data_IF_778975381129
#
_entry.id   IF_778975381129
#
_cell.length_a   1.000
_cell.length_b   1.000
_cell.length_c   1.000
_cell.angle_alpha   90.00
_cell.angle_beta   90.00
_cell.angle_gamma   90.00
#
_symmetry.space_group_name_H-M   'P 1'
#
loop_
_entity.id
_entity.type
_entity.pdbx_description
1 polymer ?
#
# COMPACT_ATOMS: atom_id res chain seq x y z
N UNK A 1 28.50 34.93 38.68
CA UNK A 1 27.81 35.24 37.25
C UNK A 1 26.89 34.03 36.94
N UNK A 2 25.30 33.65 37.22
CA UNK A 2 25.00 32.91 36.57
C UNK A 2 24.30 33.59 35.18
N UNK A 3 24.51 32.32 33.88
CA UNK A 3 24.04 32.85 32.97
C UNK A 3 23.58 31.30 32.58
N UNK A 4 22.16 31.48 32.76
CA UNK A 4 21.01 30.56 32.53
C UNK A 4 20.69 30.94 30.66
N UNK A 5 21.44 29.70 30.36
CA UNK A 5 21.07 29.18 28.16
C UNK A 5 20.03 28.86 28.69
N UNK A 6 18.93 29.90 28.00
CA UNK A 6 17.95 28.85 27.88
C UNK A 6 17.43 28.51 26.35
N UNK A 7 17.71 26.84 26.19
CA UNK A 7 18.08 26.31 25.65
C UNK A 7 16.35 26.61 24.54
N UNK A 8 16.15 27.25 23.39
CA UNK A 8 14.79 27.25 22.70
C UNK A 8 15.15 26.21 21.43
N UNK A 9 14.66 24.50 22.27
CA UNK A 9 13.98 23.63 21.67
C UNK A 9 12.96 24.20 20.43
N UNK A 10 13.54 24.37 19.63
CA UNK A 10 12.84 24.28 18.02
C UNK A 10 12.67 22.88 17.83
N UNK A 11 11.03 21.99 17.98
CA UNK A 11 10.84 21.25 17.78
C UNK A 11 10.26 21.85 16.14
N UNK A 12 11.19 21.48 15.08
CA UNK A 12 10.68 21.51 13.77
C UNK A 12 9.41 20.25 13.41
N UNK A 13 8.15 20.65 13.36
CA UNK A 13 6.94 19.33 13.26
C UNK A 13 7.43 18.99 11.73
N UNK A 14 8.00 17.87 11.68
CA UNK A 14 8.44 16.82 10.54
C UNK A 14 7.24 17.16 9.47
N UNK A 15 7.20 17.89 8.53
CA UNK A 15 6.07 17.95 7.50
C UNK A 15 6.14 16.19 7.15
N UNK A 16 4.96 16.06 7.95
CA UNK A 16 4.60 14.44 7.60
C UNK A 16 3.46 14.59 6.07
N UNK A 17 4.56 14.41 4.99
CA UNK A 17 4.34 14.67 3.77
C UNK A 17 2.96 13.28 4.10
N UNK A 18 2.07 14.04 3.39
CA UNK A 18 0.72 12.84 2.96
C UNK A 18 1.01 12.36 2.00
N UNK A 19 1.91 11.81 1.36
CA UNK A 19 1.96 10.64 0.36
C UNK A 19 0.75 10.15 0.31
N UNK A 20 -0.06 9.87 -0.80
CA UNK A 20 -1.33 9.44 -0.48
C UNK A 20 -1.44 7.69 -0.57
N UNK A 21 -1.91 7.09 1.05
CA UNK A 21 -0.78 6.08 1.51
C UNK A 21 -2.57 5.30 1.58
N UNK A 22 -2.46 4.34 0.66
CA UNK A 22 -4.01 3.67 1.14
C UNK A 22 -3.73 2.79 1.86
N UNK A 23 -4.49 2.36 2.92
CA UNK A 23 -4.71 1.27 3.68
C UNK A 23 -5.66 0.15 3.58
N UNK A 24 -4.93 -1.17 4.12
CA UNK A 24 -6.14 -1.86 3.71
C UNK A 24 -6.00 -2.88 5.27
N UNK A 25 -6.63 -3.54 5.41
CA UNK A 25 -6.82 -4.51 6.36
C UNK A 25 -7.07 -6.07 5.86
N UNK A 26 -5.97 -6.53 6.67
CA UNK A 26 -5.97 -8.04 6.28
C UNK A 26 -5.70 -8.75 7.38
N UNK A 27 -6.45 -10.36 7.38
CA UNK A 27 -6.54 -11.12 8.58
C UNK A 27 -5.60 -12.39 8.32
N UNK A 28 -4.48 -12.02 9.14
CA UNK A 28 -3.31 -12.98 8.95
C UNK A 28 -3.74 -14.16 8.55
N UNK A 29 -4.63 -14.96 8.90
CA UNK A 29 -5.05 -16.23 8.92
C UNK A 29 -5.78 -16.50 7.14
N UNK A 30 -5.61 -15.31 6.74
CA UNK A 30 -6.48 -15.22 5.22
C UNK A 30 -5.43 -16.06 4.32
N UNK A 31 -5.57 -16.99 3.40
CA UNK A 31 -4.21 -17.06 2.38
C UNK A 31 -3.89 -16.21 1.72
N UNK A 32 -4.94 -14.93 0.48
CA UNK A 32 -4.45 -14.33 0.34
C UNK A 32 -5.46 -12.86 0.23
N UNK A 33 -4.79 -11.93 -0.02
CA UNK A 33 -5.56 -10.40 -0.23
C UNK A 33 -5.53 -9.89 -2.01
N UNK A 34 -6.52 -8.92 -1.28
CA UNK A 34 -6.32 -8.29 -2.92
C UNK A 34 -6.16 -6.55 -2.75
N UNK A 35 -5.66 -6.19 -3.68
CA UNK A 35 -5.03 -4.50 -4.13
C UNK A 35 -5.76 -4.14 -5.23
N UNK A 36 -7.00 -3.48 -5.30
CA UNK A 36 -7.71 -2.84 -6.03
C UNK A 36 -6.83 -1.55 -6.39
N UNK A 37 -6.27 -1.18 -7.93
CA UNK A 37 -6.22 0.37 -8.02
C UNK A 37 -7.04 0.54 -9.60
N UNK A 38 -7.52 1.78 -8.88
CA UNK A 38 -7.90 2.40 -10.51
C UNK A 38 -7.07 2.31 -11.42
N UNK A 39 -7.94 1.98 -12.55
CA UNK A 39 -6.77 2.15 -14.01
C UNK A 39 -8.21 2.59 -15.31
N UNK A 40 -7.09 3.16 -16.13
CA UNK A 40 -8.02 3.36 -17.33
C UNK A 40 -6.71 2.66 -18.52
N UNK A 41 -6.80 1.93 -18.87
CA UNK A 41 -5.88 0.71 -19.80
C UNK A 41 -5.72 1.72 -21.41
N UNK A 42 -6.96 2.36 -21.27
CA UNK A 42 -7.10 3.80 -23.11
C UNK A 42 -6.42 4.09 -23.10
N UNK A 43 -5.44 5.06 -21.48
CA UNK A 43 -4.85 5.50 -21.72
C UNK A 43 -3.42 5.69 -22.05
N UNK A 44 -2.93 4.06 -22.42
CA UNK A 44 -1.95 3.50 -22.28
C UNK A 44 -1.06 3.39 -20.91
N UNK A 45 -1.52 3.74 -19.85
CA UNK A 45 -0.68 3.88 -18.36
C UNK A 45 -0.98 2.26 -17.78
N UNK A 46 -0.25 2.01 -17.24
CA UNK A 46 -0.26 0.36 -16.37
C UNK A 46 -0.09 0.79 -15.08
N UNK A 47 -0.43 0.19 -14.18
CA UNK A 47 0.29 -0.22 -12.46
C UNK A 47 0.94 -1.31 -12.75
N UNK A 48 2.43 -0.89 -11.85
CA UNK A 48 3.32 -2.16 -12.03
C UNK A 48 3.70 -2.30 -10.58
N UNK A 49 4.03 -3.10 -9.97
CA UNK A 49 4.65 -3.45 -8.46
C UNK A 49 6.19 -3.17 -8.48
N UNK A 50 6.87 -1.90 -7.34
CA UNK A 50 8.09 -2.02 -7.33
C UNK A 50 8.61 -2.22 -6.14
N UNK A 51 8.25 -2.27 -5.06
CA UNK A 51 8.28 -2.97 -3.77
C UNK A 51 7.79 -3.48 -3.02
N UNK A 52 7.78 -4.60 -2.47
CA UNK A 52 7.06 -5.27 -1.48
C UNK A 52 7.78 -5.76 -0.56
N UNK A 53 7.39 -6.73 0.61
CA UNK A 53 8.43 -7.02 1.39
C UNK A 53 7.72 -8.83 0.98
N UNK A 54 9.30 -9.54 0.39
CA UNK A 54 9.31 -11.14 0.05
C UNK A 54 9.19 -11.88 0.78
N UNK A 55 9.54 -11.64 2.23
CA UNK A 55 9.36 -12.57 3.44
C UNK A 55 8.05 -12.71 3.77
N UNK A 56 7.00 -11.46 3.21
CA UNK A 56 5.45 -11.87 4.07
C UNK A 56 4.83 -12.39 3.21
N UNK A 57 5.03 -11.59 1.45
CA UNK A 57 4.08 -11.63 1.15
C UNK A 57 4.91 -12.32 -0.72
N UNK A 58 4.35 -12.67 -1.33
CA UNK A 58 4.39 -12.74 -2.85
C UNK A 58 3.09 -12.43 -3.79
N UNK A 59 3.54 -12.10 -4.80
CA UNK A 59 2.35 -11.74 -5.68
C UNK A 59 2.14 -12.50 -6.49
N UNK A 60 0.80 -13.09 -6.60
CA UNK A 60 0.26 -14.65 -7.13
C UNK A 60 -0.17 -14.01 -8.89
N UNK A 61 -0.97 -12.94 -9.11
CA UNK A 61 -1.95 -12.65 -10.03
C UNK A 61 -2.14 -10.68 -9.94
N UNK A 62 -1.90 -10.73 -11.20
CA UNK A 62 -2.05 -8.99 -11.57
C UNK A 62 -3.04 -8.69 -13.00
N UNK A 63 -4.60 -8.48 -12.49
CA UNK A 63 -5.41 -8.60 -13.75
C UNK A 63 -6.55 -6.86 -14.15
N UNK A 64 -6.46 -6.77 -15.17
CA UNK A 64 -7.68 -5.51 -15.15
C UNK A 64 -8.81 -6.28 -15.22
N UNK A 65 -9.85 -5.81 -14.35
CA UNK A 65 -11.33 -5.67 -14.30
C UNK A 65 -11.95 -4.27 -14.92
N UNK A 66 -12.64 -4.28 -16.20
CA UNK A 66 -13.26 -3.17 -16.71
C UNK A 66 -14.30 -3.11 -15.69
N UNK A 67 -14.96 -1.72 -16.03
CA UNK A 67 -15.98 -1.27 -15.36
C UNK A 67 -17.26 -1.61 -15.57
N UNK A 68 -18.28 -1.91 -14.95
CA UNK A 68 -19.38 -2.53 -15.58
C UNK A 68 -20.51 -1.60 -16.50
N UNK A 69 -19.99 -0.49 -17.10
CA UNK A 69 -20.65 0.86 -17.43
C UNK A 69 -20.21 0.66 -18.91
N UNK A 70 -21.51 0.67 -19.56
CA UNK A 70 -21.11 0.75 -21.78
C UNK A 70 -20.64 2.17 -21.71
N UNK A 71 -20.00 2.50 -21.32
CA UNK A 71 -18.86 3.74 -21.87
C UNK A 71 -18.01 3.34 -22.61
N UNK A 72 -17.65 3.35 -24.28
CA UNK A 72 -16.38 3.40 -24.34
C UNK A 72 -15.38 4.13 -23.65
N UNK A 73 -14.30 4.26 -23.54
CA UNK A 73 -13.17 4.51 -22.59
C UNK A 73 -13.46 4.29 -21.20
N UNK A 74 -14.39 4.15 -20.58
CA UNK A 74 -14.75 3.69 -19.47
C UNK A 74 -12.83 3.23 -18.30
N UNK A 75 -12.89 3.37 -17.21
CA UNK A 75 -12.04 2.41 -17.23
C UNK A 75 -12.39 1.47 -16.00
N UNK A 76 -11.51 0.79 -15.14
CA UNK A 76 -11.72 0.09 -14.53
C UNK A 76 -10.62 -0.23 -13.20
N UNK A 77 -10.12 -1.63 -13.17
CA UNK A 77 -9.25 -1.67 -11.84
C UNK A 77 -8.27 -2.32 -12.55
N UNK A 78 -7.14 -1.98 -11.96
CA UNK A 78 -5.99 -3.30 -12.01
C UNK A 78 -6.43 -4.06 -10.08
N UNK A 79 -6.59 -5.12 -10.54
CA UNK A 79 -6.07 -6.23 -8.59
C UNK A 79 -4.90 -6.90 -9.31
N UNK A 80 -4.37 -6.79 -8.37
CA UNK A 80 -3.10 -7.40 -7.44
C UNK A 80 -3.82 -8.65 -6.27
N UNK A 81 -3.44 -9.47 -6.67
CA UNK A 81 -3.73 -10.35 -5.91
C UNK A 81 -2.25 -11.14 -4.71
N UNK A 82 -1.71 -10.70 -3.65
CA UNK A 82 -1.12 -11.33 -3.10
C UNK A 82 -1.49 -12.43 -2.14
N UNK A 83 -0.29 -13.22 -2.47
CA UNK A 83 -0.41 -14.41 -1.14
C UNK A 83 0.51 -14.03 0.08
N UNK A 84 -0.24 -14.31 1.27
CA UNK A 84 0.52 -14.35 2.38
C UNK A 84 1.45 -15.36 2.71
N UNK A 85 2.78 -15.35 3.13
CA UNK A 85 3.80 -16.40 2.99
C UNK A 85 3.75 -16.74 4.27
N UNK A 86 3.98 -18.20 5.07
CA UNK A 86 3.59 -18.66 6.22
C UNK A 86 5.27 -18.18 7.38
N UNK A 87 4.88 -17.97 8.20
CA UNK A 87 5.34 -16.41 9.49
C UNK A 87 5.45 -17.09 10.76
N UNK A 88 6.41 -16.71 11.00
CA UNK A 88 5.85 -17.11 12.77
C UNK A 88 5.00 -15.94 13.33
N UNK A 89 5.07 -14.94 13.00
CA UNK A 89 4.28 -13.71 13.29
C UNK A 89 4.78 -12.73 12.13
N UNK A 90 3.09 -12.21 11.92
CA UNK A 90 3.15 -11.25 11.23
C UNK A 90 3.19 -9.69 11.81
N UNK A 91 4.38 -8.53 11.34
CA UNK A 91 4.69 -7.03 11.85
C UNK A 91 2.80 -6.59 12.12
N UNK A 92 2.43 -5.31 12.86
CA UNK A 92 1.34 -4.51 12.70
C UNK A 92 0.83 -4.26 10.80
N UNK A 93 2.73 -3.58 10.38
CA UNK A 93 2.24 -3.46 9.13
C UNK A 93 3.02 -3.97 8.20
N UNK A 94 3.08 -3.69 6.51
CA UNK A 94 3.99 -3.86 5.66
C UNK A 94 3.83 -3.29 4.46
N UNK A 95 4.63 -2.22 4.07
CA UNK A 95 3.76 -1.47 2.65
C UNK A 95 4.29 -2.24 1.45
N UNK A 96 3.42 -1.81 0.24
CA UNK A 96 3.55 -2.49 -1.34
C UNK A 96 3.61 -0.88 -1.88
N UNK A 97 4.48 -0.57 -3.11
CA UNK A 97 4.52 0.54 -3.75
C UNK A 97 4.68 -0.10 -5.11
N UNK A 98 3.48 0.75 -5.69
CA UNK A 98 2.72 0.39 -7.01
C UNK A 98 3.57 1.95 -7.47
N UNK A 99 3.63 1.67 -9.25
CA UNK A 99 4.07 2.70 -9.81
C UNK A 99 3.18 2.60 -11.02
N UNK A 100 2.23 3.59 -11.22
CA UNK A 100 1.31 4.18 -12.71
C UNK A 100 1.92 4.62 -13.77
N UNK A 101 2.59 4.14 -14.83
CA UNK A 101 3.27 4.98 -15.72
C UNK A 101 3.09 4.21 -17.15
N UNK A 102 3.46 5.28 -18.35
CA UNK A 102 3.16 4.49 -19.40
C UNK A 102 4.70 3.90 -19.68
N UNK A 103 4.89 2.27 -19.97
CA UNK A 103 6.30 1.41 -19.83
C UNK A 103 6.61 2.08 -21.18
N UNK A 104 6.25 2.99 -22.07
CA UNK A 104 7.65 3.46 -23.48
C UNK A 104 7.89 4.79 -22.74
N UNK A 105 7.40 5.58 -21.99
CA UNK A 105 7.57 7.28 -21.00
C UNK A 105 8.84 7.17 -20.43
N UNK A 106 10.10 7.81 -20.63
CA UNK A 106 11.08 7.74 -20.06
C UNK A 106 10.46 8.76 -18.72
N UNK A 107 9.76 9.06 -18.55
CA UNK A 107 9.04 10.06 -17.06
C UNK A 107 8.80 8.72 -16.21
N UNK A 108 9.01 9.36 -14.79
CA UNK A 108 8.88 8.54 -13.78
C UNK A 108 7.29 8.81 -13.28
N UNK A 109 6.68 8.13 -13.48
CA UNK A 109 5.59 7.77 -13.32
C UNK A 109 4.97 8.00 -12.03
N UNK A 110 3.59 7.94 -11.42
CA UNK A 110 2.89 8.21 -9.67
C UNK A 110 3.26 7.23 -9.35
N UNK A 111 3.51 7.17 -7.84
CA UNK A 111 3.83 6.28 -7.05
C UNK A 111 2.59 6.24 -5.93
N UNK A 112 2.23 4.98 -5.80
CA UNK A 112 1.17 4.86 -4.46
C UNK A 112 1.64 3.73 -3.99
N UNK A 113 1.56 4.01 -2.70
CA UNK A 113 2.20 3.33 -1.18
C UNK A 113 0.66 2.80 -0.59
N UNK A 114 0.72 1.00 -0.94
CA UNK A 114 -0.44 0.39 -0.38
C UNK A 114 0.02 0.21 1.14
N UNK A 115 -0.23 0.36 2.78
CA UNK A 115 -0.04 -0.25 4.14
C UNK A 115 -1.40 -1.22 3.99
N UNK A 116 -0.59 -2.40 4.20
CA UNK A 116 -0.96 -3.71 4.76
C UNK A 116 -0.94 -3.45 6.28
N UNK A 117 -2.20 -3.36 6.86
CA UNK A 117 -2.56 -3.64 8.36
C UNK A 117 -2.55 -4.93 8.21
N UNK A 118 -2.26 -5.76 9.14
CA UNK A 118 -2.19 -7.13 10.07
C UNK A 118 -3.33 -7.07 10.92
N UNK A 119 -4.14 -7.39 10.73
CA UNK A 119 -5.29 -7.35 12.27
C UNK A 119 -4.49 -8.44 13.01
N UNK A 120 -4.35 -7.72 14.53
CA UNK A 120 -3.71 -8.21 15.83
C UNK A 120 -5.00 -9.49 16.29
N UNK A 121 -4.37 -9.91 16.69
CA UNK A 121 -5.07 -11.10 17.77
C UNK A 121 -5.54 -10.00 19.16
N UNK A 122 -7.35 -9.84 18.86
CA UNK A 122 -7.84 -9.19 20.12
C UNK A 122 -7.36 -10.53 21.69
N UNK A 123 -6.62 -10.11 22.71
CA UNK A 123 -6.65 -10.74 23.50
C UNK A 123 -8.31 -10.59 24.51
N UNK A 124 -8.90 -11.66 24.31
CA UNK A 124 -10.10 -11.62 25.00
C UNK A 124 -10.12 -11.57 26.27
N UNK A 125 -10.40 -10.01 26.86
CA UNK A 125 -10.29 -10.01 28.47
C UNK A 125 -11.34 -10.84 29.17
N UNK A 126 -11.34 -12.19 29.16
CA UNK A 126 -12.89 -12.83 29.28
C UNK A 126 -12.30 -13.70 30.97
N UNK A 127 -10.69 -13.78 30.50
CA UNK A 127 -10.50 -15.00 31.60
C UNK A 127 -9.68 -14.13 32.60
N UNK A 128 -10.06 -13.31 33.53
CA UNK A 128 -9.58 -13.00 35.13
C UNK A 128 -11.03 -12.86 35.86
#
# INVERSE_FOLDING_TARGET
>A
MKILLSGLLLFFPLLASAANTMSIEVDPRSKQFQVPLSANPTTGFQWTVKKFDKQLLRLKKSEFIASKTKRIGAGGKMIFTFELLEVKSYPESTDILFQYARPWEKKDGSLQQVRVLFQQKKLDKSDQ
#
